data_IF_523633088913
#
_entry.id   IF_523633088913
#
_cell.length_a   1.000
_cell.length_b   1.000
_cell.length_c   1.000
_cell.angle_alpha   90.00
_cell.angle_beta   90.00
_cell.angle_gamma   90.00
#
_symmetry.space_group_name_H-M   'P 1'
#
loop_
_entity.id
_entity.type
_entity.pdbx_description
1 polymer ?
#
# COMPACT_ATOMS: atom_id res chain seq x y z
N UNK A 1 -33.64 37.64 0.74
CA UNK A 1 -33.09 38.08 2.03
C UNK A 1 -32.78 36.36 2.61
N UNK A 2 -32.16 35.51 2.27
CA UNK A 2 -31.79 34.15 1.83
C UNK A 2 -31.18 33.90 2.84
N UNK A 3 -30.61 33.42 4.57
CA UNK A 3 -29.31 33.56 5.38
C UNK A 3 -28.64 32.44 4.63
N UNK A 4 -27.80 31.87 3.65
CA UNK A 4 -27.11 30.95 3.83
C UNK A 4 -26.23 30.99 4.88
N UNK A 5 -26.53 30.52 6.00
CA UNK A 5 -25.22 29.98 7.01
C UNK A 5 -23.96 29.11 6.64
N UNK A 6 -23.26 29.55 6.12
CA UNK A 6 -21.93 29.05 5.63
C UNK A 6 -21.38 28.46 7.06
N UNK A 7 -21.77 26.77 7.55
CA UNK A 7 -21.77 26.32 8.72
C UNK A 7 -19.75 26.47 8.77
N UNK A 8 -19.67 27.17 9.88
CA UNK A 8 -18.50 27.30 10.21
C UNK A 8 -17.64 25.84 10.27
N UNK A 9 -16.92 25.24 9.61
CA UNK A 9 -16.14 24.03 9.41
C UNK A 9 -15.97 23.29 11.10
N UNK A 10 -15.96 21.88 11.24
CA UNK A 10 -15.85 21.49 12.74
C UNK A 10 -14.86 21.32 13.09
N UNK A 11 -13.93 21.94 14.37
CA UNK A 11 -13.02 21.59 14.91
C UNK A 11 -12.70 20.88 15.26
N UNK A 12 -11.89 19.76 14.68
CA UNK A 12 -11.41 18.46 15.27
C UNK A 12 -9.76 18.36 15.86
N UNK A 13 -9.64 17.36 16.65
CA UNK A 13 -8.02 17.30 17.42
C UNK A 13 -7.49 16.27 16.30
N UNK A 14 -6.32 16.77 15.76
CA UNK A 14 -5.59 16.46 15.04
C UNK A 14 -5.04 14.61 15.18
N UNK A 15 -4.94 14.64 16.48
CA UNK A 15 -4.05 13.38 17.07
C UNK A 15 -5.46 12.44 17.08
N UNK A 16 -6.70 12.80 17.09
CA UNK A 16 -7.78 11.95 17.21
C UNK A 16 -8.07 11.54 16.29
N UNK A 17 -8.21 12.66 15.10
CA UNK A 17 -7.88 12.03 13.44
C UNK A 17 -7.56 11.23 12.72
N UNK A 18 -5.87 11.55 12.69
CA UNK A 18 -4.77 10.91 12.33
C UNK A 18 -4.84 9.37 12.85
N UNK A 19 -4.77 9.11 14.11
CA UNK A 19 -4.33 7.85 14.72
C UNK A 19 -5.73 7.40 15.61
N UNK A 20 -6.07 8.30 16.19
CA UNK A 20 -6.67 7.21 16.86
C UNK A 20 -8.52 6.35 16.80
N UNK A 21 -8.73 7.69 15.75
CA UNK A 21 -10.12 7.14 14.84
C UNK A 21 -9.95 6.21 13.88
N UNK A 22 -8.51 6.09 12.99
CA UNK A 22 -8.30 5.10 11.95
C UNK A 22 -8.00 4.03 12.68
N UNK A 23 -7.14 3.72 13.65
CA UNK A 23 -6.67 2.71 14.64
C UNK A 23 -8.03 1.60 14.98
N UNK A 24 -9.03 2.31 16.02
CA UNK A 24 -10.09 1.73 16.16
C UNK A 24 -11.09 1.55 15.40
N UNK A 25 -11.54 2.29 14.02
CA UNK A 25 -11.92 1.74 12.98
C UNK A 25 -11.33 0.91 11.87
N UNK A 26 -10.06 0.22 12.11
CA UNK A 26 -9.71 -0.20 10.88
C UNK A 26 -8.99 0.65 9.73
N UNK A 27 -9.24 2.11 9.59
CA UNK A 27 -8.82 2.53 7.95
C UNK A 27 -10.08 3.05 7.64
N UNK A 28 -11.43 2.31 8.17
CA UNK A 28 -12.83 2.93 7.63
C UNK A 28 -12.75 4.62 7.99
N UNK A 29 -12.77 5.28 9.63
CA UNK A 29 -12.83 6.44 9.48
C UNK A 29 -12.03 6.92 8.71
N UNK A 30 -10.87 6.61 7.87
CA UNK A 30 -10.09 7.74 7.29
C UNK A 30 -11.23 7.96 6.17
N UNK A 31 -11.83 7.25 5.58
CA UNK A 31 -12.36 7.59 4.09
C UNK A 31 -13.71 7.94 4.59
N UNK A 32 -14.36 8.01 5.65
CA UNK A 32 -15.31 8.84 6.41
C UNK A 32 -15.09 10.46 6.61
N UNK A 33 -13.87 10.62 7.26
CA UNK A 33 -13.00 11.92 7.48
C UNK A 33 -12.96 12.69 5.98
N UNK A 34 -11.82 11.74 5.11
CA UNK A 34 -12.41 12.27 3.78
C UNK A 34 -13.43 12.74 3.05
N UNK A 35 -14.46 12.34 3.00
CA UNK A 35 -15.95 12.38 2.64
C UNK A 35 -15.83 13.75 3.58
N UNK A 36 -16.07 14.49 4.89
CA UNK A 36 -16.70 15.25 5.66
C UNK A 36 -15.58 15.85 5.17
N UNK A 37 -14.43 16.34 4.94
CA UNK A 37 -13.12 17.40 5.06
C UNK A 37 -13.68 18.32 3.59
N UNK A 38 -13.87 17.29 2.55
CA UNK A 38 -14.20 17.55 1.13
C UNK A 38 -15.71 18.52 1.15
N UNK A 39 -16.96 17.68 2.34
CA UNK A 39 -18.45 18.50 2.27
C UNK A 39 -17.83 19.58 3.02
N UNK A 40 -17.23 19.89 3.57
CA UNK A 40 -17.38 21.03 4.36
C UNK A 40 -16.36 22.11 3.51
N UNK A 41 -15.14 21.62 2.66
CA UNK A 41 -14.78 22.80 1.55
C UNK A 41 -15.75 23.18 0.61
N UNK A 42 -16.28 22.05 0.51
CA UNK A 42 -17.95 22.48 -0.61
C UNK A 42 -18.86 23.55 -0.21
N UNK A 43 -18.83 23.59 1.25
CA UNK A 43 -19.73 24.16 1.63
C UNK A 43 -19.51 25.21 2.66
N UNK A 44 -18.34 25.79 2.00
CA UNK A 44 -17.66 26.85 2.59
C UNK A 44 -17.04 27.50 0.97
N UNK A 45 -17.43 27.07 -0.22
CA UNK A 45 -18.07 27.67 -1.75
C UNK A 45 -16.66 27.12 -1.98
N UNK A 46 -15.90 26.25 -1.80
CA UNK A 46 -14.96 25.65 -2.90
C UNK A 46 -15.29 24.29 -3.79
N UNK A 47 -15.50 24.75 -4.93
CA UNK A 47 -16.24 24.02 -5.91
C UNK A 47 -15.42 22.43 -5.52
N UNK A 48 -15.43 21.35 -5.27
CA UNK A 48 -15.38 20.20 -4.92
C UNK A 48 -16.60 19.13 -4.57
N UNK A 49 -16.47 18.18 -5.45
CA UNK A 49 -17.33 16.70 -5.33
C UNK A 49 -16.90 15.94 -3.89
N UNK A 50 -17.50 16.06 -2.74
CA UNK A 50 -17.11 14.77 -1.94
C UNK A 50 -17.31 13.63 -2.08
N UNK A 51 -18.18 13.19 -3.09
CA UNK A 51 -18.15 11.82 -3.31
C UNK A 51 -17.64 11.37 -4.33
N UNK A 52 -17.18 12.09 -5.46
CA UNK A 52 -16.06 12.07 -6.55
C UNK A 52 -14.28 12.03 -5.69
N UNK A 53 -14.21 13.22 -4.82
CA UNK A 53 -13.23 12.78 -4.02
C UNK A 53 -12.57 11.45 -3.21
N UNK A 54 -13.91 11.16 -2.78
CA UNK A 54 -13.64 10.20 -1.85
C UNK A 54 -13.78 8.89 -3.10
N UNK A 55 -14.30 8.60 -3.89
CA UNK A 55 -14.09 7.49 -5.04
C UNK A 55 -12.69 7.66 -5.62
N UNK A 56 -11.68 8.63 -5.55
CA UNK A 56 -10.92 8.59 -6.12
C UNK A 56 -9.49 8.21 -5.33
N UNK A 57 -9.61 8.63 -3.84
CA UNK A 57 -9.16 7.92 -2.89
C UNK A 57 -9.60 6.05 -2.76
N UNK A 58 -10.67 5.81 -3.03
CA UNK A 58 -11.14 3.94 -2.81
C UNK A 58 -11.05 3.59 -4.36
N UNK A 59 -10.44 3.98 -5.26
CA UNK A 59 -10.30 3.42 -6.30
C UNK A 59 -8.77 3.76 -6.45
N UNK A 60 -7.94 4.95 -6.07
CA UNK A 60 -6.57 4.74 -6.10
C UNK A 60 -6.02 3.56 -5.55
N UNK A 61 -6.06 3.02 -4.22
CA UNK A 61 -5.93 2.25 -3.73
C UNK A 61 -5.57 0.69 -4.35
N UNK A 62 -7.25 0.85 -5.42
CA UNK A 62 -6.88 -0.41 -6.13
C UNK A 62 -5.78 -0.23 -7.48
N UNK A 63 -5.28 0.04 -7.65
CA UNK A 63 -4.06 0.67 -8.21
C UNK A 63 -2.62 0.48 -7.73
N UNK A 64 -2.63 0.90 -6.62
CA UNK A 64 -1.64 1.30 -5.85
C UNK A 64 -1.04 0.28 -4.75
N UNK A 65 -1.98 -0.67 -4.74
CA UNK A 65 -1.80 -1.78 -3.70
C UNK A 65 -1.17 -3.49 -4.35
N UNK A 66 -1.60 -3.17 -5.83
CA UNK A 66 -1.27 -4.68 -6.49
C UNK A 66 0.00 -4.89 -6.69
N UNK A 67 0.91 -3.83 -6.87
CA UNK A 67 2.04 -3.79 -7.59
C UNK A 67 3.02 -4.15 -6.28
N UNK A 68 2.68 -4.00 -4.98
CA UNK A 68 3.35 -4.48 -3.90
C UNK A 68 3.09 -5.79 -3.66
N UNK A 69 1.96 -6.09 -3.43
CA UNK A 69 1.06 -7.57 -3.50
C UNK A 69 1.88 -8.39 -4.81
N UNK A 70 2.05 -8.08 -5.62
CA UNK A 70 3.23 -9.13 -6.38
C UNK A 70 4.52 -9.16 -6.34
N UNK A 71 5.29 -7.87 -5.68
CA UNK A 71 6.93 -8.05 -5.39
C UNK A 71 6.51 -9.47 -4.22
N UNK A 72 6.11 -9.19 -2.86
CA UNK A 72 5.93 -10.27 -1.45
C UNK A 72 5.62 -11.40 -2.59
N UNK A 73 4.67 -11.61 -3.38
CA UNK A 73 4.59 -13.05 -3.92
C UNK A 73 5.42 -13.21 -4.55
N UNK A 74 6.25 -12.59 -5.54
CA UNK A 74 7.59 -12.92 -6.26
C UNK A 74 8.42 -13.42 -5.06
N UNK A 75 8.73 -12.50 -4.08
CA UNK A 75 9.64 -13.30 -2.97
C UNK A 75 9.32 -14.96 -2.76
N UNK A 76 8.20 -14.61 -2.27
CA UNK A 76 7.52 -16.34 -2.18
C UNK A 76 7.87 -17.19 -2.95
N UNK A 77 7.48 -16.75 -4.44
CA UNK A 77 7.95 -17.93 -5.91
C UNK A 77 9.16 -18.22 -5.50
N UNK A 78 10.40 -17.07 -5.74
CA UNK A 78 11.88 -17.06 -5.39
C UNK A 78 11.97 -18.40 -4.25
N UNK A 79 11.45 -17.95 -3.39
CA UNK A 79 12.05 -19.32 -2.46
C UNK A 79 11.66 -20.38 -2.01
N UNK A 80 10.36 -20.42 -2.67
CA UNK A 80 9.93 -22.13 -3.46
C UNK A 80 10.86 -22.51 -4.61
N UNK A 81 11.40 -21.83 -5.19
CA UNK A 81 12.50 -22.46 -6.05
C UNK A 81 13.93 -22.96 -5.82
N UNK A 82 13.59 -21.93 -4.51
CA UNK A 82 15.10 -22.24 -3.64
C UNK A 82 14.60 -23.58 -2.86
N UNK A 83 13.68 -23.13 -2.42
CA UNK A 83 13.25 -24.97 -1.31
C UNK A 83 13.25 -26.15 -2.40
N UNK A 84 12.71 -26.20 -3.57
CA UNK A 84 12.73 -26.66 -4.55
C UNK A 84 14.03 -27.49 -5.28
N UNK A 85 14.80 -26.70 -5.25
CA UNK A 85 16.44 -27.12 -5.89
C UNK A 85 17.14 -27.29 -4.66
N UNK A 86 16.90 -26.79 -3.36
CA UNK A 86 17.88 -27.32 -2.21
C UNK A 86 17.74 -27.34 -0.79
N UNK A 87 16.36 -26.90 -0.43
CA UNK A 87 15.60 -27.34 0.50
C UNK A 87 15.92 -26.44 1.93
N UNK A 88 16.75 -25.45 1.14
CA UNK A 88 16.84 -23.89 1.86
C UNK A 88 16.65 -22.80 1.66
N UNK A 89 15.22 -22.25 1.78
CA UNK A 89 14.51 -21.19 0.64
C UNK A 89 15.74 -20.19 1.77
N UNK A 90 16.20 -18.73 1.33
CA UNK A 90 16.72 -17.42 1.76
C UNK A 90 15.88 -16.84 1.08
N UNK A 91 15.10 -16.55 0.28
CA UNK A 91 14.33 -15.44 -0.14
C UNK A 91 13.26 -15.09 0.36
N UNK A 92 12.59 -14.00 0.94
CA UNK A 92 11.72 -13.71 1.81
C UNK A 92 11.02 -12.18 1.42
N UNK A 93 9.66 -12.01 1.04
CA UNK A 93 9.10 -11.42 0.55
C UNK A 93 8.58 -10.15 1.37
N UNK A 94 8.82 -10.30 2.21
CA UNK A 94 8.68 -9.01 3.45
C UNK A 94 9.92 -8.44 3.44
N UNK A 95 11.64 -8.63 2.92
CA UNK A 95 12.80 -8.11 2.71
C UNK A 95 12.15 -7.69 1.49
N UNK A 96 12.27 -8.05 0.45
CA UNK A 96 11.78 -7.65 -0.94
C UNK A 96 10.59 -6.59 -0.68
N UNK A 97 9.50 -6.21 -0.24
CA UNK A 97 8.91 -5.78 -0.24
C UNK A 97 9.04 -4.39 0.66
N UNK A 98 10.29 -4.26 1.57
CA UNK A 98 10.77 -3.48 2.23
C UNK A 98 11.49 -2.52 1.08
N UNK A 99 12.99 -3.22 0.55
CA UNK A 99 13.65 -3.09 -0.44
C UNK A 99 12.55 -2.30 -1.55
N UNK A 100 11.71 -2.09 -1.43
CA UNK A 100 11.09 -1.73 -2.92
C UNK A 100 11.02 -0.11 -2.41
N UNK A 101 10.96 -0.06 -1.74
CA UNK A 101 10.52 1.46 -1.02
C UNK A 101 11.97 2.51 -1.19
N UNK A 102 13.45 1.76 -1.29
CA UNK A 102 14.64 2.21 -1.69
C UNK A 102 15.13 2.09 -3.08
N UNK A 103 14.87 2.49 -4.27
CA UNK A 103 15.77 2.70 -5.41
C UNK A 103 15.17 1.33 -6.00
N UNK A 104 14.64 0.81 -5.86
CA UNK A 104 13.92 -0.62 -6.16
C UNK A 104 14.92 -1.70 -5.83
N UNK A 105 15.65 -1.45 -4.91
CA UNK A 105 16.48 -2.58 -4.70
C UNK A 105 16.20 -3.72 -3.91
N UNK A 106 14.71 -4.31 -4.18
CA UNK A 106 13.93 -5.52 -4.05
C UNK A 106 14.10 -6.17 -5.18
N UNK A 107 14.53 -5.43 -6.77
CA UNK A 107 15.32 -5.78 -8.11
C UNK A 107 16.78 -6.51 -7.62
N UNK A 108 17.14 -5.85 -7.19
CA UNK A 108 18.83 -6.47 -6.80
C UNK A 108 18.64 -7.67 -5.80
N UNK A 109 18.29 -7.66 -5.06
CA UNK A 109 18.01 -8.69 -4.24
C UNK A 109 17.17 -9.96 -4.45
N UNK A 110 16.09 -9.90 -5.09
CA UNK A 110 15.63 -11.09 -6.24
C UNK A 110 16.48 -11.35 -6.96
N UNK A 111 17.39 -10.59 -7.53
CA UNK A 111 18.23 -11.54 -9.20
C UNK A 111 18.99 -12.13 -8.10
N UNK A 112 19.89 -11.62 -7.16
CA UNK A 112 20.83 -12.30 -6.08
C UNK A 112 20.73 -13.82 -5.10
N UNK A 113 19.22 -13.69 -5.12
CA UNK A 113 18.29 -14.75 -4.59
C UNK A 113 18.13 -15.61 -5.70
N UNK A 114 17.76 -15.19 -6.95
CA UNK A 114 17.34 -16.42 -7.80
C UNK A 114 18.32 -16.53 -8.67
N UNK A 115 19.74 -16.09 -8.63
CA UNK A 115 21.26 -16.77 -9.11
C UNK A 115 21.62 -17.76 -8.03
N UNK A 116 21.65 -17.83 -6.88
CA UNK A 116 21.65 -18.33 -6.48
C UNK A 116 20.85 -20.31 -6.29
N UNK A 117 19.68 -19.82 -7.31
CA UNK A 117 19.06 -21.19 -7.52
C UNK A 117 19.86 -22.04 -8.98
N UNK A 118 20.25 -20.89 -10.17
CA UNK A 118 20.77 -20.99 -10.89
C UNK A 118 22.36 -21.85 -10.74
N UNK A 119 22.97 -21.02 -9.82
CA UNK A 119 24.59 -21.62 -9.64
C UNK A 119 24.09 -22.92 -8.81
N UNK A 120 23.34 -23.21 -8.27
CA UNK A 120 22.92 -24.92 -7.49
C UNK A 120 22.73 -26.03 -8.69
N UNK A 121 22.09 -25.37 -9.68
CA UNK A 121 21.14 -26.41 -10.79
C UNK A 121 22.70 -26.56 -11.67
N UNK A 122 23.18 -25.04 -12.26
CA UNK A 122 24.56 -25.58 -12.53
C UNK A 122 25.23 -26.45 -12.28
N UNK A 123 25.87 -26.06 -11.32
CA UNK A 123 26.76 -27.44 -10.06
C UNK A 123 25.99 -28.54 -9.95
N UNK A 124 24.75 -29.23 -9.92
CA UNK A 124 23.99 -30.47 -9.83
C UNK A 124 24.03 -30.90 -11.32
N UNK A 125 24.71 -32.17 -11.60
CA UNK A 125 25.08 -33.07 -12.83
C UNK A 125 22.98 -33.02 -12.98
N UNK A 126 23.40 -33.27 -14.27
CA UNK A 126 21.71 -33.82 -15.11
C UNK A 126 21.50 -34.93 -14.51
N UNK A 127 20.12 -35.54 -13.94
CA UNK A 127 19.86 -36.75 -13.49
C UNK A 127 19.28 -37.63 -15.42
#
# INVERSE_FOLDING_TARGET
MNEEHATAGKRRNPVLTWLVWPLITLGIYYFVWWYKINREARDSGVEVNPGLALLAVLVGWIIIVPPYVSIFRTGERIARMQDSAYRRPSCNGWIGLILSFFFGLHALYYQIELNRVWDYRAQAPIP
#
